data_IF_834075594276
#
_entry.id   IF_834075594276
#
_cell.length_a   1.000
_cell.length_b   1.000
_cell.length_c   1.000
_cell.angle_alpha   90.00
_cell.angle_beta   90.00
_cell.angle_gamma   90.00
#
_symmetry.space_group_name_H-M   'P 1'
#
loop_
_entity.id
_entity.type
_entity.pdbx_description
1 polymer ?
#
# COMPACT_ATOMS: atom_id res chain seq x y z
N UNK A 1 -16.81 4.63 -27.55
CA UNK A 1 -17.26 4.15 -26.44
C UNK A 1 -15.60 3.06 -25.84
N UNK A 2 -15.20 3.88 -24.47
CA UNK A 2 -14.47 3.13 -23.84
C UNK A 2 -14.68 2.93 -22.74
N UNK A 3 -15.12 2.18 -22.17
CA UNK A 3 -15.60 1.65 -20.77
C UNK A 3 -14.56 1.25 -19.89
N UNK A 4 -13.77 2.59 -19.35
CA UNK A 4 -12.44 1.93 -18.06
C UNK A 4 -13.94 1.05 -17.01
N UNK A 5 -13.74 -0.11 -17.62
CA UNK A 5 -14.00 -1.05 -16.28
C UNK A 5 -13.72 -0.47 -14.60
N UNK A 6 -14.35 0.07 -14.08
CA UNK A 6 -14.18 0.31 -12.78
C UNK A 6 -14.50 -0.81 -12.08
N UNK A 7 -13.43 -1.76 -12.22
CA UNK A 7 -13.01 -2.57 -11.26
C UNK A 7 -12.87 -2.31 -9.87
N UNK A 8 -13.94 -2.05 -9.10
CA UNK A 8 -13.49 -2.11 -7.69
C UNK A 8 -12.88 -3.12 -6.91
N UNK A 9 -11.31 -3.12 -7.25
CA UNK A 9 -10.61 -3.94 -6.31
C UNK A 9 -10.60 -4.12 -5.02
N UNK A 10 -11.48 -5.17 -4.64
CA UNK A 10 -11.21 -5.63 -3.63
C UNK A 10 -10.18 -5.31 -2.68
N UNK A 11 -10.04 -4.40 -1.25
CA UNK A 11 -9.27 -3.94 -1.00
C UNK A 11 -8.00 -4.99 -0.36
N UNK A 12 -6.86 -5.24 -1.28
CA UNK A 12 -5.65 -6.08 -0.86
C UNK A 12 -5.46 -6.28 0.56
N UNK A 13 -5.67 -7.80 0.92
CA UNK A 13 -5.44 -8.35 2.26
C UNK A 13 -4.03 -8.24 2.50
N UNK A 14 -3.46 -7.74 3.15
CA UNK A 14 -2.00 -8.07 3.24
C UNK A 14 -1.58 -8.72 4.65
N UNK A 15 -0.81 -9.49 4.44
CA UNK A 15 -0.18 -9.71 5.82
C UNK A 15 0.72 -8.30 6.85
N UNK A 16 0.55 -8.73 8.37
CA UNK A 16 1.57 -7.83 8.99
C UNK A 16 2.93 -7.36 8.62
N UNK A 17 3.76 -8.40 7.77
CA UNK A 17 4.90 -8.40 7.26
C UNK A 17 5.12 -7.69 5.57
N UNK A 18 3.75 -7.98 4.98
CA UNK A 18 3.88 -7.40 3.74
C UNK A 18 3.28 -5.83 4.09
N UNK A 19 2.43 -5.14 4.82
CA UNK A 19 2.40 -4.31 5.66
C UNK A 19 3.86 -3.26 6.08
N UNK A 20 4.18 -4.12 6.91
CA UNK A 20 5.86 -3.54 7.18
C UNK A 20 6.50 -3.23 6.28
N UNK A 21 6.72 -4.09 5.07
CA UNK A 21 7.55 -3.91 4.36
C UNK A 21 7.37 -2.68 3.26
N UNK A 22 6.06 -2.77 2.94
CA UNK A 22 5.46 -1.37 2.29
C UNK A 22 5.82 0.42 2.91
N UNK A 23 5.05 0.07 4.10
CA UNK A 23 5.57 1.07 4.66
C UNK A 23 6.86 1.52 5.21
N UNK A 24 7.67 0.87 4.93
CA UNK A 24 9.11 0.80 5.67
C UNK A 24 10.07 1.30 4.36
N UNK A 25 9.21 0.96 2.96
CA UNK A 25 10.13 0.91 2.00
C UNK A 25 10.52 3.12 1.63
N UNK A 26 11.06 3.25 0.82
CA UNK A 26 11.92 4.67 0.98
C UNK A 26 10.53 4.99 0.27
N UNK A 27 10.55 6.90 0.13
CA UNK A 27 9.38 7.74 -0.29
C UNK A 27 9.96 7.88 -1.73
N UNK A 28 10.95 7.55 -2.04
CA UNK A 28 11.53 8.47 -3.50
C UNK A 28 11.53 7.49 -4.64
N UNK A 29 11.07 5.59 -3.90
CA UNK A 29 10.55 5.33 -5.42
C UNK A 29 11.56 3.87 -5.66
N UNK A 30 13.19 4.58 -4.77
CA UNK A 30 13.83 3.19 -5.10
C UNK A 30 13.94 2.01 -4.90
N UNK A 31 12.62 1.38 -4.44
CA UNK A 31 12.26 -0.15 -3.92
C UNK A 31 11.39 -0.14 -4.10
N UNK A 32 10.77 0.31 -5.08
CA UNK A 32 9.28 0.03 -5.19
C UNK A 32 8.92 -1.04 -5.99
N UNK A 33 9.87 -1.51 -6.85
CA UNK A 33 10.35 -2.81 -7.65
C UNK A 33 10.33 -4.00 -6.79
N UNK A 34 11.40 -3.93 -5.90
CA UNK A 34 11.56 -5.10 -5.33
C UNK A 34 10.19 -5.19 -3.99
N UNK A 35 10.02 -4.16 -3.81
CA UNK A 35 8.24 -4.01 -2.93
C UNK A 35 6.96 -4.56 -4.26
N UNK A 36 6.66 -4.30 -5.10
CA UNK A 36 5.95 -4.81 -6.40
C UNK A 36 6.31 -6.51 -6.59
N UNK A 37 7.58 -6.94 -5.96
CA UNK A 37 7.63 -8.81 -6.49
C UNK A 37 6.75 -9.07 -5.22
N UNK A 38 7.94 -8.69 -4.10
CA UNK A 38 7.58 -9.37 -2.61
C UNK A 38 6.33 -9.37 -2.60
N UNK A 39 5.53 -8.74 -2.81
CA UNK A 39 3.88 -8.33 -2.64
C UNK A 39 3.52 -9.32 -3.34
N UNK A 40 3.10 -9.38 -4.62
CA UNK A 40 2.55 -9.58 -5.72
C UNK A 40 1.55 -8.26 -6.25
N UNK A 41 1.86 -7.42 -5.98
CA UNK A 41 1.34 -6.47 -6.72
C UNK A 41 1.78 -5.26 -7.80
N UNK A 42 0.77 -4.56 -8.42
CA UNK A 42 1.30 -4.10 -9.68
C UNK A 42 2.40 -2.70 -9.16
N UNK A 43 3.50 -2.30 -9.87
CA UNK A 43 4.25 -1.43 -9.60
C UNK A 43 3.58 -0.41 -9.42
N UNK A 44 2.94 0.46 -10.40
CA UNK A 44 2.15 1.50 -10.03
C UNK A 44 1.72 1.87 -8.50
N UNK A 45 1.01 0.32 -7.93
CA UNK A 45 0.16 0.55 -6.69
C UNK A 45 1.28 0.80 -5.51
N UNK A 46 2.52 0.27 -5.77
CA UNK A 46 2.78 0.78 -4.76
C UNK A 46 2.96 1.72 -3.76
N UNK A 47 3.20 2.29 -4.05
CA UNK A 47 3.25 4.65 -3.83
C UNK A 47 1.96 4.83 -3.51
N UNK A 48 0.69 4.05 -3.89
CA UNK A 48 -0.60 4.32 -3.84
C UNK A 48 -1.04 3.38 -2.09
N UNK A 49 -0.71 2.10 -2.15
CA UNK A 49 -0.96 1.74 -1.15
C UNK A 49 -0.04 1.99 0.22
N UNK A 50 1.70 2.40 0.21
CA UNK A 50 2.00 2.94 0.64
C UNK A 50 1.64 4.22 1.68
N UNK A 51 1.14 4.99 0.62
CA UNK A 51 0.02 6.05 1.40
C UNK A 51 -0.59 5.98 2.19
N UNK A 52 -2.04 4.73 1.67
CA UNK A 52 -2.53 4.12 2.45
C UNK A 52 -2.66 3.50 3.59
N UNK A 53 -1.64 3.20 3.62
CA UNK A 53 -0.87 2.12 4.80
C UNK A 53 -0.60 3.15 5.74
N UNK A 54 0.24 4.29 5.66
CA UNK A 54 1.08 5.07 6.13
C UNK A 54 -0.07 6.03 7.07
N UNK A 55 -1.65 6.29 6.22
CA UNK A 55 -2.82 6.83 7.10
C UNK A 55 -3.07 6.01 8.20
N UNK A 56 -3.86 4.60 7.73
CA UNK A 56 -4.36 3.79 8.58
C UNK A 56 -3.08 3.47 10.47
N UNK A 57 -1.88 3.59 9.88
CA UNK A 57 -1.21 3.39 10.86
C UNK A 57 -0.96 4.62 11.88
N UNK A 58 -0.81 6.06 11.24
CA UNK A 58 -1.26 7.16 11.97
C UNK A 58 -2.18 7.18 12.83
N UNK A 59 -3.29 6.98 12.24
CA UNK A 59 -4.76 7.17 12.71
C UNK A 59 -4.66 6.19 14.21
N UNK A 60 -4.18 4.57 13.38
CA UNK A 60 -4.23 3.86 14.72
C UNK A 60 -3.81 4.14 16.16
N UNK A 61 -2.62 4.85 15.75
CA UNK A 61 -1.55 5.61 16.74
C UNK A 61 -2.24 6.52 17.82
N UNK A 62 -3.11 7.19 17.04
CA UNK A 62 -3.77 8.42 17.14
C UNK A 62 -4.85 8.28 18.62
N UNK A 63 -5.91 6.89 17.83
CA UNK A 63 -7.10 6.04 18.56
C UNK A 63 -6.55 5.83 19.73
N UNK A 64 -5.46 5.20 19.92
CA UNK A 64 -4.35 4.81 21.43
C UNK A 64 -4.13 5.36 22.34
N UNK A 65 -4.46 7.11 22.21
CA UNK A 65 -3.91 7.73 23.28
C UNK A 65 -5.44 8.87 23.07
N UNK A 66 -6.20 7.99 22.89
CA UNK A 66 -7.53 9.14 23.72
C UNK A 66 -8.55 7.95 24.43
#
# INVERSE_FOLDING_TARGET
>A
MMRGSGEVVAPRRYTAGQVRLIVSSPLDGSQDFYVSMMVGMPLPMVAVERARLRRVAVDASRGRWS
#
